data_IF_930960525235
#
_entry.id   IF_930960525235
#
_cell.length_a   1.000
_cell.length_b   1.000
_cell.length_c   1.000
_cell.angle_alpha   90.00
_cell.angle_beta   90.00
_cell.angle_gamma   90.00
#
_symmetry.space_group_name_H-M   'P 1'
#
loop_
_entity.id
_entity.type
_entity.pdbx_description
1 polymer ?
#
# COMPACT_ATOMS: atom_id res chain seq x y z
N UNK A 1 5.96 56.15 -36.30
CA UNK A 1 4.93 55.27 -36.03
C UNK A 1 5.11 53.92 -34.43
N UNK A 2 4.94 55.16 -33.41
CA UNK A 2 4.28 55.67 -32.59
C UNK A 2 5.13 56.20 -31.22
N UNK A 3 5.39 56.70 -30.86
CA UNK A 3 5.17 57.79 -29.67
C UNK A 3 4.76 57.00 -28.60
N UNK A 4 5.62 57.42 -27.26
CA UNK A 4 5.54 57.64 -25.81
C UNK A 4 4.49 57.81 -25.37
N UNK A 5 4.75 58.20 -24.04
CA UNK A 5 5.26 58.77 -23.01
C UNK A 5 5.47 58.11 -21.38
N UNK A 6 6.23 58.57 -20.91
CA UNK A 6 6.21 58.47 -19.43
C UNK A 6 5.11 59.75 -18.87
N UNK A 7 4.83 59.46 -17.33
CA UNK A 7 4.26 60.11 -16.47
C UNK A 7 4.31 60.21 -15.10
N UNK A 8 5.44 60.98 -14.18
CA UNK A 8 5.29 61.53 -12.66
C UNK A 8 4.16 61.12 -11.82
N UNK A 9 4.61 60.64 -10.63
CA UNK A 9 4.13 60.85 -9.76
C UNK A 9 5.36 60.68 -8.40
N UNK A 10 6.01 61.44 -8.01
CA UNK A 10 5.69 62.84 -6.73
C UNK A 10 5.64 61.86 -5.61
N UNK A 11 6.58 62.29 -4.47
CA UNK A 11 6.91 61.83 -2.92
C UNK A 11 5.95 62.17 -2.68
N UNK A 12 4.57 61.33 -2.12
CA UNK A 12 3.89 62.38 -0.62
C UNK A 12 4.12 61.33 0.50
N UNK A 13 4.53 61.92 1.79
CA UNK A 13 4.13 61.75 2.93
C UNK A 13 2.69 61.81 3.03
N UNK A 14 2.76 60.27 4.01
CA UNK A 14 1.03 59.86 4.57
C UNK A 14 0.96 60.07 6.01
N UNK A 15 -0.09 59.99 6.54
CA UNK A 15 -0.30 60.43 7.69
C UNK A 15 -0.21 58.97 8.90
N UNK A 16 0.22 58.76 10.05
CA UNK A 16 0.97 57.94 10.72
C UNK A 16 -0.61 57.48 11.56
N UNK A 17 -1.97 57.67 11.23
CA UNK A 17 -2.88 56.84 11.75
C UNK A 17 -3.62 55.77 11.07
N UNK A 18 -3.36 56.18 9.91
CA UNK A 18 -4.34 55.06 8.82
C UNK A 18 -3.40 53.62 9.18
N UNK A 19 -2.19 53.86 9.29
CA UNK A 19 -0.80 52.87 9.09
C UNK A 19 -1.42 51.46 10.54
N UNK A 20 -1.97 52.87 12.30
CA UNK A 20 -2.55 50.94 12.87
C UNK A 20 -3.55 50.36 13.05
N UNK A 21 -4.71 50.78 12.06
CA UNK A 21 -6.08 50.20 11.88
C UNK A 21 -5.72 49.06 10.79
N UNK A 22 -4.73 49.38 9.62
CA UNK A 22 -4.39 48.62 8.60
C UNK A 22 -3.33 47.69 9.32
N UNK A 23 -2.58 47.91 10.32
CA UNK A 23 -1.65 46.68 11.04
C UNK A 23 -2.71 45.99 11.83
N UNK A 24 -3.21 46.70 12.50
CA UNK A 24 -4.40 45.45 13.32
C UNK A 24 -5.38 44.51 12.44
N UNK A 25 -5.60 44.74 11.25
CA UNK A 25 -6.53 44.20 10.70
C UNK A 25 -5.84 43.18 9.99
N UNK A 26 -4.37 43.64 10.02
CA UNK A 26 -3.51 42.57 9.33
C UNK A 26 -2.35 41.50 10.53
N UNK A 27 -2.58 42.16 11.27
CA UNK A 27 -2.96 41.07 12.19
C UNK A 27 -3.02 40.10 12.67
N UNK A 28 -4.80 40.42 12.68
CA UNK A 28 -5.93 39.52 12.51
C UNK A 28 -6.14 38.80 11.59
N UNK A 29 -6.22 39.10 10.35
CA UNK A 29 -6.00 38.16 9.12
C UNK A 29 -4.48 37.21 8.85
N UNK A 30 -3.14 38.01 9.12
CA UNK A 30 -2.25 37.19 9.59
C UNK A 30 -2.46 36.02 10.64
N UNK A 31 -3.10 36.37 11.82
CA UNK A 31 -3.50 34.99 13.00
C UNK A 31 -4.53 34.04 12.33
N UNK A 32 -5.12 34.43 11.82
CA UNK A 32 -6.40 33.56 11.48
C UNK A 32 -5.75 32.78 10.11
N UNK A 33 -5.02 32.94 9.16
CA UNK A 33 -4.19 32.45 8.12
C UNK A 33 -2.89 31.44 9.13
N UNK A 34 -2.43 31.87 10.03
CA UNK A 34 -1.76 31.31 10.79
C UNK A 34 -2.67 30.09 11.82
N UNK A 35 -3.38 30.37 11.66
CA UNK A 35 -4.26 29.51 12.58
C UNK A 35 -5.30 28.16 11.76
N UNK A 36 -5.20 28.42 10.93
CA UNK A 36 -5.97 27.88 9.33
C UNK A 36 -4.52 27.12 9.19
N UNK A 37 -3.47 27.02 9.05
CA UNK A 37 -2.31 26.24 8.56
C UNK A 37 -1.42 25.67 9.73
N UNK A 38 -1.71 25.88 11.14
CA UNK A 38 -1.57 25.40 12.30
C UNK A 38 -2.57 23.89 12.11
N UNK A 39 -3.58 24.27 11.98
CA UNK A 39 -4.63 23.02 12.32
C UNK A 39 -4.30 22.25 11.11
N UNK A 40 -3.59 22.81 9.55
CA UNK A 40 -3.69 22.12 8.20
C UNK A 40 -2.21 21.48 8.67
N UNK A 41 -1.43 21.76 9.45
CA UNK A 41 0.23 21.04 9.42
C UNK A 41 0.20 20.40 11.00
N UNK A 42 -1.18 20.21 11.85
CA UNK A 42 -1.60 19.27 12.49
C UNK A 42 -1.70 17.86 12.05
N UNK A 43 -0.60 17.47 11.38
CA UNK A 43 -0.90 16.13 10.61
C UNK A 43 -1.17 15.05 11.82
N UNK A 44 -2.15 14.36 11.61
CA UNK A 44 -2.69 13.20 12.67
C UNK A 44 -1.57 12.42 12.02
N UNK A 45 -1.26 11.45 12.98
CA UNK A 45 -0.21 10.35 12.74
C UNK A 45 -0.73 9.41 11.34
N UNK A 46 -2.15 9.51 10.96
CA UNK A 46 -2.96 9.23 10.18
C UNK A 46 -2.17 9.63 8.44
N UNK A 47 -2.13 11.13 8.61
CA UNK A 47 -1.74 11.66 7.41
C UNK A 47 -0.19 11.02 6.86
N UNK A 48 0.74 10.84 7.91
CA UNK A 48 1.76 10.37 7.35
C UNK A 48 1.98 8.82 6.76
N UNK A 49 0.89 8.26 7.68
CA UNK A 49 0.15 7.18 7.51
C UNK A 49 -0.13 6.52 6.08
N UNK A 50 -1.54 7.36 5.64
CA UNK A 50 -1.83 7.67 4.36
C UNK A 50 -1.00 7.93 3.05
N UNK A 51 -0.11 9.44 3.28
CA UNK A 51 1.07 9.32 2.57
C UNK A 51 2.23 7.97 1.93
N UNK A 52 2.01 7.39 3.37
CA UNK A 52 3.34 5.93 3.30
C UNK A 52 2.15 4.73 2.47
N UNK A 53 0.90 4.35 2.53
CA UNK A 53 0.67 3.80 1.98
C UNK A 53 0.16 4.03 0.38
N UNK A 54 -0.18 5.18 0.38
CA UNK A 54 -0.31 5.72 -1.27
C UNK A 54 0.91 5.48 -1.65
N UNK A 55 2.30 5.42 -1.46
CA UNK A 55 3.96 5.85 -1.85
C UNK A 55 3.72 3.85 -1.93
N UNK A 56 3.62 2.83 -1.30
CA UNK A 56 3.67 1.46 -1.12
C UNK A 56 2.78 1.10 -2.41
N UNK A 57 1.43 1.28 -2.36
CA UNK A 57 0.57 1.31 -3.31
C UNK A 57 0.72 1.26 -4.80
N UNK A 58 1.53 2.62 -4.87
CA UNK A 58 1.74 3.03 -5.82
C UNK A 58 3.25 1.93 -6.69
N UNK A 59 4.33 2.16 -6.00
CA UNK A 59 5.45 1.05 -6.34
C UNK A 59 4.75 -0.09 -6.42
N UNK A 60 4.12 -0.92 -5.92
CA UNK A 60 3.13 -2.20 -5.84
C UNK A 60 2.70 -2.04 -7.39
N UNK A 61 1.25 -0.73 -7.41
CA UNK A 61 0.93 -1.30 -8.62
C UNK A 61 1.60 -0.75 -10.38
N UNK A 62 3.23 -0.05 -10.12
CA UNK A 62 3.74 0.05 -11.32
C UNK A 62 4.73 -0.73 -11.79
N UNK A 63 4.92 -1.60 -10.84
CA UNK A 63 5.94 -2.98 -11.23
C UNK A 63 5.12 -4.38 -11.44
N UNK A 64 4.60 -4.30 -10.70
CA UNK A 64 3.05 -5.74 -10.30
C UNK A 64 2.87 -6.16 -12.09
N UNK A 65 2.72 -7.42 -12.03
CA UNK A 65 1.92 -7.65 -13.44
C UNK A 65 0.88 -7.56 -13.40
N UNK A 66 -0.17 -6.51 -14.31
CA UNK A 66 -1.37 -6.11 -14.33
C UNK A 66 -2.60 -7.06 -14.48
N UNK A 67 -2.33 -8.13 -14.80
CA UNK A 67 -3.11 -9.79 -14.66
C UNK A 67 -3.50 -9.79 -13.30
N UNK A 68 -2.43 -10.04 -11.91
CA UNK A 68 -2.53 -10.25 -10.76
C UNK A 68 -2.89 -9.18 -10.08
N UNK A 69 -3.55 -8.10 -10.57
CA UNK A 69 -3.91 -6.94 -9.53
C UNK A 69 -5.40 -7.09 -8.98
N UNK A 70 -6.34 -7.59 -9.32
CA UNK A 70 -7.90 -8.04 -8.89
C UNK A 70 -7.57 -9.02 -7.90
N UNK A 71 -6.00 -9.95 -7.56
CA UNK A 71 -6.41 -10.84 -6.51
C UNK A 71 -6.44 -10.66 -5.27
N UNK A 72 -6.79 -11.67 -5.00
CA UNK A 72 -7.02 -11.59 -3.30
C UNK A 72 -5.53 -11.66 -2.35
N UNK A 73 -5.65 -10.48 -1.85
CA UNK A 73 -4.09 -10.12 -0.84
C UNK A 73 -2.77 -9.46 -2.12
N UNK A 74 -2.99 -9.98 -3.52
CA UNK A 74 -2.24 -9.53 -4.31
C UNK A 74 -2.17 -7.58 -4.40
N UNK A 75 -3.23 -6.59 -4.25
CA UNK A 75 -3.81 -5.48 -4.36
C UNK A 75 -2.77 -4.96 -3.73
N UNK A 76 -2.66 -5.23 -2.46
CA UNK A 76 -1.32 -4.47 -1.45
C UNK A 76 -1.00 -5.21 -0.21
N UNK A 77 0.75 -5.24 -0.11
CA UNK A 77 1.26 -5.58 0.82
C UNK A 77 0.32 -5.88 2.38
N UNK A 78 0.10 -4.51 2.60
CA UNK A 78 -0.79 -4.62 4.08
C UNK A 78 -1.78 -5.23 4.51
N UNK A 79 -2.33 -6.09 3.71
CA UNK A 79 -3.31 -7.45 3.76
C UNK A 79 -2.45 -8.59 3.82
N UNK A 80 -1.29 -9.10 3.34
CA UNK A 80 -0.37 -9.84 3.61
C UNK A 80 0.21 -9.58 5.37
N UNK A 81 0.72 -8.73 4.70
CA UNK A 81 1.40 -8.50 6.73
C UNK A 81 0.31 -8.55 8.10
N UNK A 82 -0.53 -7.57 7.55
CA UNK A 82 -1.79 -8.37 8.59
C UNK A 82 -1.63 -9.11 9.22
N UNK A 83 -1.92 -10.58 8.12
CA UNK A 83 -2.20 -11.57 8.50
C UNK A 83 -1.14 -12.26 9.16
N UNK A 84 0.06 -12.19 8.07
CA UNK A 84 1.17 -12.87 9.33
C UNK A 84 1.27 -12.26 10.29
N UNK A 85 1.41 -10.63 10.61
CA UNK A 85 1.29 -10.05 12.59
C UNK A 85 0.39 -10.81 13.19
N UNK A 86 -1.19 -11.28 12.91
CA UNK A 86 -1.93 -11.82 13.28
C UNK A 86 -1.87 -13.36 13.60
N UNK A 87 -1.32 -13.63 12.78
CA UNK A 87 -1.09 -15.22 12.98
C UNK A 87 0.28 -15.43 14.51
N UNK A 88 1.56 -14.54 14.29
CA UNK A 88 2.38 -14.71 14.92
C UNK A 88 2.13 -14.10 16.79
N UNK A 89 1.04 -12.89 16.86
CA UNK A 89 0.11 -13.02 17.82
C UNK A 89 -0.17 -13.99 18.47
N UNK A 90 -1.36 -14.57 17.62
CA UNK A 90 -2.20 -15.94 18.15
C UNK A 90 -1.38 -16.61 18.33
N UNK A 91 -0.16 -17.21 17.82
CA UNK A 91 0.40 -18.58 18.44
C UNK A 91 1.56 -18.46 19.51
N UNK A 92 1.75 -16.91 19.40
CA UNK A 92 2.55 -16.65 20.59
C UNK A 92 2.68 -16.50 21.63
N UNK A 93 1.47 -15.24 21.83
CA UNK A 93 0.55 -14.67 22.70
C UNK A 93 -0.64 -15.06 23.20
N UNK A 94 -1.48 -15.55 22.11
CA UNK A 94 -2.83 -16.02 22.39
C UNK A 94 -3.12 -17.68 23.00
N UNK A 95 -2.40 -18.23 22.11
CA UNK A 95 -2.74 -20.05 22.16
C UNK A 95 -1.59 -20.56 23.75
N UNK A 96 -0.64 -19.54 23.73
CA UNK A 96 0.06 -20.51 25.29
C UNK A 96 -0.85 -20.17 26.30
N UNK A 97 -1.52 -18.45 26.32
CA UNK A 97 -2.39 -18.05 27.16
C UNK A 97 -3.45 -18.73 27.51
N UNK A 98 -4.12 -19.10 26.50
CA UNK A 98 -5.34 -19.98 26.27
C UNK A 98 -5.26 -21.27 27.11
N UNK A 99 -3.51 -21.80 26.87
CA UNK A 99 -3.29 -23.68 27.24
C UNK A 99 -3.01 -23.62 28.47
N UNK A 100 -2.44 -22.20 29.37
CA UNK A 100 -1.83 -22.97 30.56
C UNK A 100 -2.66 -23.50 31.39
N UNK A 101 -4.17 -23.25 31.64
CA UNK A 101 -5.11 -24.02 32.26
C UNK A 101 -5.76 -25.45 31.90
N UNK A 102 -5.79 -25.93 30.34
CA UNK A 102 -5.86 -26.85 29.77
C UNK A 102 -5.20 -28.38 29.57
N UNK A 103 -5.58 -29.21 29.29
CA UNK A 103 -4.73 -30.49 28.29
C UNK A 103 -4.75 -30.07 27.85
N UNK A 104 -3.99 -30.63 27.10
CA UNK A 104 -3.44 -30.90 25.42
C UNK A 104 -4.85 -31.55 24.96
N UNK A 105 -5.04 -31.06 23.03
CA UNK A 105 -5.92 -31.28 22.60
C UNK A 105 -5.44 -32.46 21.93
N UNK A 106 -6.39 -33.99 21.63
CA UNK A 106 -5.83 -34.80 21.24
C UNK A 106 -6.45 -34.79 19.60
N UNK A 107 -5.66 -33.87 18.86
CA UNK A 107 -6.06 -33.79 17.65
C UNK A 107 -5.58 -35.04 16.49
N UNK A 108 -5.03 -36.13 16.73
CA UNK A 108 -4.20 -37.12 15.29
C UNK A 108 -5.55 -36.74 14.59
N UNK A 109 -6.63 -37.36 14.37
CA UNK A 109 -7.32 -37.34 13.01
C UNK A 109 -7.51 -36.30 12.22
N UNK A 110 -7.15 -35.48 12.98
CA UNK A 110 -7.10 -34.19 12.42
C UNK A 110 -5.94 -33.62 11.86
N UNK A 111 -4.69 -34.05 12.54
CA UNK A 111 -3.18 -34.21 11.82
C UNK A 111 -2.92 -34.90 10.83
N UNK A 112 -3.89 -35.77 10.74
CA UNK A 112 -3.67 -36.97 9.54
C UNK A 112 -4.41 -36.26 8.29
N UNK A 113 -5.75 -35.88 9.15
CA UNK A 113 -6.61 -35.53 7.53
C UNK A 113 -5.91 -33.72 6.67
N UNK A 114 -5.25 -33.51 7.88
CA UNK A 114 -4.63 -32.31 7.43
C UNK A 114 -3.57 -32.44 6.42
N UNK A 115 -2.11 -33.52 6.99
CA UNK A 115 -1.13 -33.47 5.78
C UNK A 115 -1.48 -34.52 4.86
N UNK A 116 -2.94 -35.10 4.92
CA UNK A 116 -3.25 -35.81 3.31
C UNK A 116 -3.53 -35.09 2.16
N UNK A 117 -4.44 -33.64 3.14
CA UNK A 117 -4.88 -32.81 1.83
C UNK A 117 -3.50 -31.92 1.51
N UNK A 118 -2.63 -31.84 2.21
CA UNK A 118 -1.38 -31.08 2.09
C UNK A 118 -0.63 -31.68 1.06
N UNK A 119 -0.54 -33.30 0.99
CA UNK A 119 0.10 -34.15 0.00
C UNK A 119 -0.62 -33.90 -1.36
N UNK A 120 -2.38 -34.09 -1.22
CA UNK A 120 -2.60 -33.93 -2.98
C UNK A 120 -2.93 -32.41 -3.07
N UNK A 121 -3.03 -31.95 -2.50
CA UNK A 121 -2.78 -29.89 -2.32
C UNK A 121 -1.73 -30.02 -3.62
N UNK A 122 -0.69 -30.20 -2.64
CA UNK A 122 0.89 -29.97 -3.53
C UNK A 122 0.94 -30.68 -4.90
N UNK A 123 0.31 -32.36 -4.41
CA UNK A 123 0.74 -33.08 -5.81
C UNK A 123 -0.50 -32.38 -7.38
N UNK A 124 -1.23 -31.75 -6.86
CA UNK A 124 -1.91 -30.72 -7.61
C UNK A 124 -1.76 -29.69 -8.38
N UNK A 125 -0.40 -28.93 -7.28
CA UNK A 125 0.08 -27.87 -7.46
C UNK A 125 1.59 -27.83 -8.82
N UNK A 126 1.87 -29.71 -8.22
CA UNK A 126 2.54 -29.83 -9.47
C UNK A 126 2.31 -30.60 -10.77
N UNK A 127 1.01 -30.89 -10.39
CA UNK A 127 0.61 -31.04 -12.31
C UNK A 127 0.02 -29.89 -12.79
N UNK A 128 -0.03 -28.97 -12.88
CA UNK A 128 -0.28 -28.07 -13.03
C UNK A 128 1.22 -27.14 -13.45
N UNK A 129 1.72 -27.14 -12.53
CA UNK A 129 3.50 -26.51 -12.82
C UNK A 129 3.69 -27.00 -13.82
N UNK A 130 3.54 -28.54 -14.06
CA UNK A 130 4.11 -29.27 -15.62
C UNK A 130 3.49 -28.94 -16.81
N UNK A 131 2.08 -28.87 -16.67
CA UNK A 131 1.31 -28.70 -17.50
C UNK A 131 1.74 -26.96 -17.93
N UNK A 132 1.70 -26.27 -17.04
CA UNK A 132 1.99 -25.12 -17.39
C UNK A 132 3.13 -24.52 -18.32
N UNK A 133 3.93 -25.47 -18.24
CA UNK A 133 5.36 -24.96 -19.22
C UNK A 133 6.46 -26.20 -18.90
N UNK A 134 6.86 -26.55 -18.22
CA UNK A 134 7.70 -27.77 -17.57
C UNK A 134 7.72 -28.86 -18.57
N UNK A 135 6.25 -29.45 -19.24
CA UNK A 135 6.07 -30.75 -20.26
C UNK A 135 6.18 -30.48 -21.08
N UNK A 136 7.04 -29.24 -21.76
CA UNK A 136 7.33 -29.17 -23.39
C UNK A 136 7.56 -27.84 -23.53
N UNK A 137 7.13 -26.83 -23.18
CA UNK A 137 7.14 -25.73 -23.68
C UNK A 137 8.57 -24.44 -23.27
N UNK A 138 8.75 -25.08 -22.00
CA UNK A 138 9.87 -24.80 -21.33
C UNK A 138 11.07 -25.67 -21.17
N UNK A 139 11.86 -24.88 -20.89
CA UNK A 139 13.41 -25.17 -20.88
C UNK A 139 13.81 -25.29 -19.32
N UNK A 140 14.28 -26.25 -18.70
CA UNK A 140 15.34 -26.67 -17.86
C UNK A 140 16.34 -25.56 -17.30
N UNK A 141 16.27 -24.46 -18.28
CA UNK A 141 17.14 -23.38 -18.00
C UNK A 141 16.84 -21.65 -17.93
N UNK A 142 17.35 -20.97 -17.47
CA UNK A 142 16.39 -19.83 -17.41
C UNK A 142 16.26 -19.35 -18.73
N UNK A 143 14.73 -19.40 -18.35
CA UNK A 143 13.72 -18.62 -19.61
C UNK A 143 12.98 -17.12 -18.90
N UNK A 144 12.91 -16.52 -19.81
CA UNK A 144 12.42 -15.60 -18.78
C UNK A 144 10.41 -15.35 -18.99
N UNK A 145 10.36 -14.67 -17.65
CA UNK A 145 8.52 -14.79 -17.88
C UNK A 145 7.54 -14.28 -18.98
N UNK A 146 7.45 -15.15 -20.01
CA UNK A 146 5.99 -14.05 -20.63
C UNK A 146 5.26 -13.72 -20.15
N UNK A 147 4.59 -12.71 -20.43
CA UNK A 147 3.70 -11.83 -20.19
C UNK A 147 2.51 -11.80 -20.67
N UNK A 148 2.59 -12.25 -22.28
CA UNK A 148 1.22 -12.74 -22.76
C UNK A 148 0.63 -13.22 -22.34
N UNK A 149 -0.99 -13.05 -23.16
CA UNK A 149 -2.00 -13.56 -22.80
C UNK A 149 -2.27 -15.39 -23.38
N UNK A 150 -1.24 -16.02 -23.46
CA UNK A 150 -1.33 -17.44 -24.05
C UNK A 150 -1.93 -17.94 -22.54
N UNK A 151 -2.86 -19.37 -23.20
CA UNK A 151 -3.25 -19.93 -22.32
C UNK A 151 -2.66 -20.77 -21.34
N UNK A 152 -1.02 -21.02 -21.48
CA UNK A 152 -0.01 -21.35 -20.82
C UNK A 152 0.27 -20.49 -19.86
N UNK A 153 0.60 -19.10 -20.27
CA UNK A 153 0.85 -18.41 -19.56
C UNK A 153 0.27 -17.76 -18.35
N UNK A 154 -0.93 -17.52 -18.62
CA UNK A 154 -2.26 -17.26 -17.65
C UNK A 154 -2.49 -18.15 -16.89
N UNK A 155 -2.31 -19.46 -17.24
CA UNK A 155 -2.37 -20.95 -16.30
C UNK A 155 -1.98 -20.83 -15.48
N UNK A 156 -0.27 -20.67 -15.63
CA UNK A 156 0.72 -20.44 -14.66
C UNK A 156 0.53 -19.30 -13.78
N UNK A 157 -0.14 -17.89 -14.57
CA UNK A 157 -0.49 -16.78 -13.81
C UNK A 157 -1.56 -17.41 -12.15
N UNK A 158 -2.23 -18.25 -12.59
CA UNK A 158 -3.62 -18.76 -12.00
C UNK A 158 -3.31 -19.20 -11.18
N UNK A 159 -1.96 -20.55 -11.43
CA UNK A 159 -1.43 -21.39 -10.52
C UNK A 159 -1.08 -20.74 -9.11
N UNK A 160 -0.22 -18.47 -9.30
CA UNK A 160 0.71 -18.27 -8.03
C UNK A 160 -0.58 -17.59 -6.86
N UNK A 161 -2.01 -17.95 -7.44
CA UNK A 161 -2.69 -17.60 -6.45
C UNK A 161 -2.87 -19.04 -5.38
#
# INVERSE_FOLDING_TARGET
SVLCPLSSVKSRILPSRACHHSVFVLNQRISLSLTDDLEARRQPIMALIMQYIDDMHHVFSKHGDPRTNNWLLMSSPFPTLAICLSYVYLVKVLGPRLMENRKPFELRNALIAYNLFQVIFSAWLFYECLMGGWWGEYSFRCQPVDYSNSSSATRVSHLHQ
#
